data_IF_060916536573
#
_entry.id   IF_060916536573
#
_cell.length_a   1.000
_cell.length_b   1.000
_cell.length_c   1.000
_cell.angle_alpha   90.00
_cell.angle_beta   90.00
_cell.angle_gamma   90.00
#
_symmetry.space_group_name_H-M   'P 1'
#
loop_
_entity.id
_entity.type
_entity.pdbx_description
1 polymer ?
#
# COMPACT_ATOMS: atom_id res chain seq x y z
N UNK A 1 -11.13 -6.52 6.54
CA UNK A 1 -11.71 -5.99 5.15
C UNK A 1 -10.30 -5.00 4.94
N UNK A 2 -10.20 -3.57 5.69
CA UNK A 2 -8.99 -2.56 5.21
C UNK A 2 -7.72 -3.34 5.35
N UNK A 3 -7.78 -4.27 6.93
CA UNK A 3 -6.90 -5.00 6.73
C UNK A 3 -6.37 -6.71 6.02
N UNK A 4 -7.10 -7.04 5.43
CA UNK A 4 -7.04 -7.93 4.55
C UNK A 4 -5.96 -7.36 3.23
N UNK A 5 -6.54 -6.31 2.75
CA UNK A 5 -5.73 -5.16 1.68
C UNK A 5 -4.47 -4.66 1.73
N UNK A 6 -4.75 -3.92 3.15
CA UNK A 6 -2.93 -3.95 3.69
C UNK A 6 -2.05 -5.16 4.05
N UNK A 7 -2.26 -6.38 4.45
CA UNK A 7 -1.66 -7.22 4.66
C UNK A 7 -1.18 -7.93 3.24
N UNK A 8 -2.00 -7.78 2.13
CA UNK A 8 -1.39 -8.29 0.69
C UNK A 8 -0.46 -7.38 0.41
N UNK A 9 -0.96 -5.74 0.35
CA UNK A 9 0.14 -5.08 -0.31
C UNK A 9 1.33 -4.60 0.93
N UNK A 10 1.23 -5.07 1.71
CA UNK A 10 2.73 -4.95 2.09
C UNK A 10 3.39 -6.36 2.12
N UNK A 11 3.07 -7.55 1.58
CA UNK A 11 3.23 -8.33 1.58
C UNK A 11 4.04 -7.99 0.39
N UNK A 12 3.31 -7.75 -0.89
CA UNK A 12 3.73 -7.58 -2.41
C UNK A 12 4.54 -6.13 -2.09
N UNK A 13 4.85 -5.23 -1.51
CA UNK A 13 6.07 -4.21 -1.18
C UNK A 13 7.09 -4.83 -0.77
N UNK A 14 7.49 -6.18 0.29
CA UNK A 14 7.82 -6.41 1.00
C UNK A 14 8.90 -7.45 -0.05
N UNK A 15 8.33 -8.08 -1.03
CA UNK A 15 8.79 -8.89 -1.40
C UNK A 15 9.64 -8.10 -3.11
N UNK A 16 8.82 -6.81 -3.26
CA UNK A 16 9.10 -6.55 -4.70
C UNK A 16 10.50 -5.58 -4.32
N UNK A 17 11.36 -5.20 -5.51
CA UNK A 17 12.39 -4.84 -5.76
C UNK A 17 12.40 -3.58 -5.12
N UNK A 18 13.60 -3.04 -3.97
CA UNK A 18 13.86 -1.90 -3.19
C UNK A 18 13.84 -0.81 -4.07
N UNK A 19 13.82 -0.58 -5.46
CA UNK A 19 13.27 0.53 -6.42
C UNK A 19 12.61 0.82 -7.17
N UNK A 20 11.66 -0.56 -7.19
CA UNK A 20 10.63 -0.82 -8.21
C UNK A 20 8.90 -0.15 -7.67
N UNK A 21 8.89 0.71 -8.09
CA UNK A 21 7.62 2.07 -7.63
C UNK A 21 6.31 1.24 -8.20
N UNK A 22 5.76 1.43 -7.02
CA UNK A 22 4.49 1.12 -6.71
C UNK A 22 3.29 2.14 -7.16
N UNK A 23 2.19 1.63 -7.96
CA UNK A 23 1.35 2.95 -8.18
C UNK A 23 0.18 2.10 -7.40
N UNK A 24 -0.93 2.71 -6.10
CA UNK A 24 -1.97 2.12 -6.33
C UNK A 24 -3.13 2.71 -6.41
N UNK A 25 -3.60 2.30 -7.01
CA UNK A 25 -5.20 2.78 -8.37
C UNK A 25 -6.42 2.50 -7.49
N UNK A 26 -7.17 3.73 -6.81
CA UNK A 26 -8.10 3.38 -6.37
C UNK A 26 -9.37 3.21 -6.99
N UNK A 27 -9.58 2.53 -7.32
CA UNK A 27 -10.79 1.95 -8.83
C UNK A 27 -11.87 2.47 -8.37
N UNK A 28 -12.72 2.06 -8.77
CA UNK A 28 -14.10 2.34 -8.70
C UNK A 28 -14.88 3.98 -8.21
N UNK A 29 -14.34 4.85 -8.63
CA UNK A 29 -14.79 6.59 -8.42
C UNK A 29 -15.80 6.97 -8.48
N UNK A 30 -16.25 6.16 -9.56
CA UNK A 30 -17.87 6.45 -9.96
C UNK A 30 -19.42 6.26 -9.07
N UNK A 31 -18.92 5.40 -8.26
CA UNK A 31 -19.58 4.78 -6.73
C UNK A 31 -19.63 6.08 -5.51
N UNK A 32 -20.90 6.26 -5.31
CA UNK A 32 -20.69 7.33 -4.07
C UNK A 32 -20.41 7.50 -2.96
N UNK A 33 -20.13 5.95 -2.78
CA UNK A 33 -19.37 5.43 -1.48
C UNK A 33 -17.82 4.76 -1.58
N UNK A 34 -17.32 5.43 -2.89
CA UNK A 34 -15.74 5.32 -3.06
C UNK A 34 -15.26 6.41 -2.12
N UNK A 35 -14.19 5.75 -1.87
CA UNK A 35 -13.02 6.38 -0.63
C UNK A 35 -12.27 7.09 -1.88
N UNK A 36 -11.96 8.86 -1.28
CA UNK A 36 -10.66 9.27 -2.28
C UNK A 36 -9.63 8.62 -1.65
N UNK A 37 -8.16 8.47 -2.99
CA UNK A 37 -7.16 8.37 -2.81
C UNK A 37 -6.46 8.57 -1.44
N UNK A 38 -7.14 9.81 -0.70
CA UNK A 38 -5.95 10.69 0.09
C UNK A 38 -6.57 9.52 1.49
N UNK A 39 -7.67 9.08 1.42
CA UNK A 39 -8.66 8.23 2.72
C UNK A 39 -7.92 7.05 2.45
N UNK A 40 -7.79 6.42 1.63
CA UNK A 40 -7.57 5.14 1.80
C UNK A 40 -5.53 4.98 1.62
N UNK A 41 -4.77 5.88 1.13
CA UNK A 41 -3.45 6.11 1.71
C UNK A 41 -3.02 6.35 3.38
N UNK A 42 -4.01 7.01 3.32
CA UNK A 42 -4.10 7.49 5.62
C UNK A 42 -4.48 5.69 6.30
N UNK A 43 -5.64 5.68 5.51
CA UNK A 43 -6.30 3.92 5.97
C UNK A 43 -5.09 3.05 5.68
N UNK A 44 -4.35 2.87 4.94
CA UNK A 44 -3.52 1.63 4.54
C UNK A 44 -1.30 1.86 5.44
N UNK A 45 -1.99 3.39 5.66
CA UNK A 45 -0.39 3.54 6.27
C UNK A 45 -0.53 3.24 7.76
N UNK A 46 -1.53 3.29 8.42
CA UNK A 46 -2.03 2.80 9.57
C UNK A 46 -2.48 1.31 9.88
N UNK A 47 -2.77 0.86 8.66
CA UNK A 47 -3.04 -0.90 8.92
C UNK A 47 -1.23 -1.02 8.84
N UNK A 48 -0.78 -0.86 8.06
CA UNK A 48 1.11 -1.37 7.32
C UNK A 48 1.37 -0.87 8.75
N UNK A 49 1.61 -0.01 9.46
CA UNK A 49 2.14 0.30 11.00
C UNK A 49 1.58 -0.89 11.74
N UNK A 50 0.36 -0.59 12.00
CA UNK A 50 -0.04 -2.14 12.46
C UNK A 50 0.55 -3.50 12.72
N UNK A 51 0.46 -4.24 10.86
CA UNK A 51 1.13 -5.51 10.61
C UNK A 51 2.62 -5.25 10.59
N UNK A 52 3.72 -4.02 10.69
CA UNK A 52 5.06 -4.44 11.15
C UNK A 52 5.41 -4.36 12.31
N UNK A 53 4.23 -3.75 13.46
CA UNK A 53 4.11 -3.81 15.00
C UNK A 53 4.22 -5.17 15.62
N UNK A 54 3.34 -5.73 14.73
CA UNK A 54 3.16 -7.08 15.21
C UNK A 54 3.53 -8.48 14.69
N UNK A 55 4.09 -8.01 13.44
CA UNK A 55 5.61 -9.15 12.93
C UNK A 55 6.53 -9.00 13.54
N UNK A 56 6.93 -7.55 13.92
CA UNK A 56 7.99 -7.13 14.69
C UNK A 56 8.08 -8.47 15.93
N UNK A 57 7.30 -7.99 16.70
CA UNK A 57 6.73 -8.47 18.15
C UNK A 57 6.94 -10.18 18.25
N UNK A 58 6.41 -10.71 17.19
CA UNK A 58 6.69 -12.40 16.83
C UNK A 58 7.86 -12.74 16.30
N UNK A 59 8.99 -12.35 15.79
CA UNK A 59 10.32 -12.30 15.70
C UNK A 59 11.03 -12.03 16.79
N UNK A 60 11.11 -11.40 17.64
CA UNK A 60 11.34 -10.98 19.15
C UNK A 60 11.16 -12.46 19.90
N UNK A 61 9.84 -12.87 19.44
CA UNK A 61 9.63 -13.93 20.83
C UNK A 61 10.03 -15.38 20.02
N UNK A 62 10.39 -15.21 19.32
CA UNK A 62 11.33 -16.37 18.48
C UNK A 62 12.66 -16.71 18.04
N UNK A 63 13.35 -17.39 18.66
CA UNK A 63 15.23 -17.34 18.21
C UNK A 63 15.52 -17.97 17.67
N UNK A 64 14.61 -18.70 16.65
CA UNK A 64 14.48 -19.81 15.61
C UNK A 64 14.07 -19.39 14.14
N UNK A 65 15.65 -18.76 13.33
CA UNK A 65 16.00 -18.77 12.14
C UNK A 65 15.27 -18.55 10.94
N UNK A 66 14.46 -17.30 10.97
CA UNK A 66 13.46 -17.45 9.38
C UNK A 66 13.77 -15.85 9.17
N UNK A 67 14.20 -15.83 8.13
CA UNK A 67 14.73 -14.38 7.21
C UNK A 67 13.51 -13.24 7.68
N UNK A 68 12.44 -13.53 7.66
CA UNK A 68 11.53 -12.70 7.90
C UNK A 68 11.59 -11.06 8.24
N UNK A 69 11.65 -10.09 6.97
CA UNK A 69 11.91 -8.92 7.41
C UNK A 69 10.75 -8.27 7.63
N UNK A 70 10.82 -7.55 8.41
CA UNK A 70 10.03 -6.26 8.25
C UNK A 70 9.60 -5.09 6.98
N UNK A 71 8.48 -5.25 6.70
CA UNK A 71 8.65 -3.92 5.94
C UNK A 71 9.13 -2.54 5.59
N UNK A 72 9.13 -2.09 7.00
CA UNK A 72 10.16 -1.14 7.60
C UNK A 72 10.40 -1.64 9.19
N UNK A 73 11.46 -0.82 10.23
CA UNK A 73 11.48 -0.83 11.52
C UNK A 73 10.70 0.43 12.19
N UNK A 74 10.21 0.66 11.68
CA UNK A 74 9.03 2.44 12.19
C UNK A 74 7.73 1.91 12.63
N UNK A 75 7.51 0.77 13.03
CA UNK A 75 6.51 0.02 13.48
C UNK A 75 5.53 0.81 13.25
N UNK A 76 4.36 0.85 14.40
CA UNK A 76 3.10 1.67 14.09
C UNK A 76 3.03 2.82 14.08
N UNK A 77 4.40 3.53 13.75
CA UNK A 77 4.77 4.91 12.94
C UNK A 77 5.30 4.68 11.45
N UNK A 78 4.77 3.69 11.21
CA UNK A 78 4.68 3.73 9.28
C UNK A 78 4.36 4.80 8.73
N UNK A 79 5.45 5.46 7.61
CA UNK A 79 5.07 6.27 7.14
C UNK A 79 5.23 5.91 5.42
N UNK A 80 4.40 6.72 4.32
CA UNK A 80 5.01 6.01 3.13
C UNK A 80 6.44 6.50 2.79
N UNK A 81 7.01 7.43 3.43
CA UNK A 81 8.48 7.57 3.27
C UNK A 81 9.40 7.58 3.98
N UNK A 82 9.14 6.64 4.38
CA UNK A 82 9.79 5.56 5.64
C UNK A 82 10.56 4.09 4.34
N UNK A 83 9.79 3.62 2.91
CA UNK A 83 9.92 3.19 2.19
C UNK A 83 10.99 3.54 1.26
N UNK A 84 12.16 3.12 0.44
CA UNK A 84 13.22 2.85 -0.04
C UNK A 84 12.85 3.17 -1.85
N UNK A 85 11.43 3.22 -1.61
CA UNK A 85 10.36 3.25 -3.38
C UNK A 85 9.76 3.96 -3.17
N UNK A 86 9.10 4.35 -4.35
CA UNK A 86 7.97 5.60 -4.51
C UNK A 86 6.68 4.77 -4.47
N UNK A 87 5.87 5.74 -3.65
CA UNK A 87 4.26 4.74 -3.65
C UNK A 87 3.78 5.93 -4.26
N UNK A 88 2.63 5.81 -5.18
CA UNK A 88 1.95 6.60 -5.35
C UNK A 88 -0.15 6.49 -5.25
N UNK A 89 -0.49 7.09 -5.15
CA UNK A 89 -1.35 6.99 -4.94
C UNK A 89 -2.82 7.85 -6.41
N UNK A 90 -3.32 6.84 -7.36
CA UNK A 90 -4.42 7.52 -8.40
C UNK A 90 -5.86 7.32 -8.11
N UNK A 91 -6.45 8.25 -8.07
CA UNK A 91 -8.14 7.73 -8.40
C UNK A 91 -8.56 7.36 -9.92
N UNK A 92 -9.38 6.12 -10.02
CA UNK A 92 -9.54 5.96 -11.14
C UNK A 92 -11.03 5.10 -11.17
N UNK A 93 -11.59 5.24 -12.63
CA UNK A 93 -12.93 4.28 -12.59
C UNK A 93 -12.46 3.44 -14.25
N UNK A 94 -12.91 2.25 -14.21
CA UNK A 94 -12.94 1.26 -15.35
C UNK A 94 -13.84 1.63 -16.46
N UNK A 95 -14.71 2.12 -15.83
CA UNK A 95 -16.37 2.06 -16.66
C UNK A 95 -15.97 2.88 -18.08
N UNK A 96 -16.38 2.58 -19.00
CA UNK A 96 -16.14 3.75 -20.19
C UNK A 96 -17.06 4.84 -19.75
N UNK A 97 -16.40 6.30 -20.69
CA UNK A 97 -17.18 7.66 -19.82
C UNK A 97 -17.33 7.90 -18.41
N UNK A 98 -16.40 7.41 -17.67
CA UNK A 98 -16.73 7.74 -16.18
C UNK A 98 -16.00 9.13 -15.88
N UNK A 99 -16.56 10.24 -15.29
CA UNK A 99 -15.57 11.21 -15.37
C UNK A 99 -14.48 11.40 -14.37
N UNK A 100 -13.91 10.09 -13.84
CA UNK A 100 -12.82 10.10 -13.38
C UNK A 100 -12.32 8.28 -13.67
N UNK A 101 -11.38 8.37 -15.34
CA UNK A 101 -11.12 7.81 -16.52
C UNK A 101 -9.32 6.97 -15.61
N UNK A 102 -9.10 6.76 -17.18
CA UNK A 102 -7.62 5.89 -16.65
C UNK A 102 -6.43 6.93 -16.52
N UNK A 103 -6.48 8.24 -16.91
CA UNK A 103 -5.54 9.01 -17.52
C UNK A 103 -4.18 8.96 -16.36
N UNK A 104 -4.68 8.89 -15.06
CA UNK A 104 -3.59 8.98 -13.95
C UNK A 104 -2.49 8.11 -14.19
N UNK A 105 -3.08 6.76 -14.24
CA UNK A 105 -2.43 5.31 -14.45
C UNK A 105 -1.82 5.02 -15.63
N UNK A 106 -1.99 5.38 -16.91
CA UNK A 106 -1.41 5.85 -18.44
C UNK A 106 -0.67 7.09 -18.32
N UNK A 107 -0.74 7.77 -17.39
CA UNK A 107 0.43 8.65 -17.61
C UNK A 107 1.97 8.52 -16.52
N UNK A 108 0.94 7.48 -15.79
CA UNK A 108 2.18 7.05 -14.72
C UNK A 108 3.04 5.94 -15.39
N UNK A 109 2.04 4.89 -16.16
CA UNK A 109 2.82 4.21 -16.71
C UNK A 109 3.56 4.03 -18.48
N UNK A 110 3.29 5.59 -18.36
CA UNK A 110 3.87 6.22 -19.69
C UNK A 110 2.99 5.98 -21.35
N UNK A 111 1.53 5.13 -21.07
CA UNK A 111 1.19 5.09 -22.21
C UNK A 111 0.12 6.18 -22.58
#
# INVERSE_FOLDING_TARGET
>A
RARDVAEFLYDVALESGKKIPILIACNKQDHGLAKSSQVIRTSLEKEIGMINKTRAAALTTTDGSSFRHTLTDTGANFSWEDLPKPVEFVECCAVDGASVGLEGIRSWIKI
#
